data_IF_356406286848
#
_entry.id   IF_356406286848
#
_cell.length_a   1.000
_cell.length_b   1.000
_cell.length_c   1.000
_cell.angle_alpha   90.00
_cell.angle_beta   90.00
_cell.angle_gamma   90.00
#
_symmetry.space_group_name_H-M   'P 1'
#
loop_
_entity.id
_entity.type
_entity.pdbx_description
1 polymer ?
#
# COMPACT_ATOMS: atom_id res chain seq x y z
N UNK A 1 -5.18 7.86 13.32
CA UNK A 1 -3.56 8.12 12.70
C UNK A 1 -3.12 8.97 12.02
N UNK A 2 -1.97 9.41 11.84
CA UNK A 2 -1.85 10.55 10.81
C UNK A 2 -1.49 10.05 9.31
N UNK A 3 -2.54 10.46 8.16
CA UNK A 3 -2.10 10.41 6.74
C UNK A 3 -0.95 11.13 6.77
N UNK A 4 -0.23 10.49 5.93
CA UNK A 4 1.36 11.09 5.46
C UNK A 4 1.45 11.43 3.73
N UNK A 5 0.40 10.75 3.25
CA UNK A 5 0.48 10.87 1.85
C UNK A 5 -0.64 10.50 1.20
N UNK A 6 -0.60 10.22 -0.34
CA UNK A 6 -1.52 10.00 -1.31
C UNK A 6 -1.13 8.91 -2.27
N UNK A 7 -1.31 7.97 -2.29
CA UNK A 7 -0.85 7.42 -4.02
C UNK A 7 -1.55 8.07 -5.08
N UNK A 8 -0.96 8.20 -6.35
CA UNK A 8 -1.65 8.14 -7.32
C UNK A 8 -1.75 7.21 -8.83
N UNK A 9 -2.51 6.72 -8.65
CA UNK A 9 -2.74 5.18 -10.05
C UNK A 9 -3.30 5.48 -10.82
N UNK A 10 -3.54 4.55 -11.20
CA UNK A 10 -4.24 4.72 -12.85
C UNK A 10 -5.93 4.01 -12.46
N UNK A 11 -6.40 3.44 -11.13
CA UNK A 11 -7.13 2.66 -10.74
C UNK A 11 -8.03 3.46 -9.81
N UNK A 12 -9.11 4.03 -10.69
CA UNK A 12 -10.20 5.12 -10.03
C UNK A 12 -11.31 4.33 -9.07
N UNK A 13 -11.32 2.94 -9.35
CA UNK A 13 -11.99 2.22 -8.18
C UNK A 13 -11.28 0.74 -8.01
N UNK A 14 -11.49 0.11 -6.86
CA UNK A 14 -11.77 -1.06 -6.42
C UNK A 14 -11.74 -2.26 -7.54
N UNK A 15 -12.47 -1.93 -8.49
CA UNK A 15 -12.79 -2.96 -9.28
C UNK A 15 -11.38 -3.07 -10.64
N UNK A 16 -11.12 -4.28 -11.16
CA UNK A 16 -10.01 -4.46 -11.84
C UNK A 16 -8.29 -4.61 -11.08
N UNK A 17 -8.49 -4.15 -9.76
CA UNK A 17 -7.00 -4.14 -9.27
C UNK A 17 -6.39 -5.34 -8.75
N UNK A 18 -5.46 -5.68 -9.42
CA UNK A 18 -4.88 -6.99 -8.34
C UNK A 18 -5.00 -7.32 -7.14
N UNK A 19 -5.21 -8.38 -6.69
CA UNK A 19 -5.22 -8.71 -5.22
C UNK A 19 -4.45 -8.62 -3.91
N UNK A 20 -2.98 -9.00 -4.67
CA UNK A 20 -2.05 -8.35 -4.37
C UNK A 20 -1.14 -7.95 -5.08
N UNK A 21 -0.32 -7.06 -4.10
CA UNK A 21 0.55 -6.42 -4.93
C UNK A 21 1.42 -7.43 -5.32
N UNK A 22 2.51 -6.92 -6.19
CA UNK A 22 3.72 -7.72 -7.25
C UNK A 22 3.12 -8.36 -8.37
N UNK A 23 1.75 -8.89 -8.04
CA UNK A 23 1.50 -10.25 -9.14
C UNK A 23 1.38 -9.14 -10.44
N UNK A 24 1.60 -7.85 -10.80
CA UNK A 24 1.06 -6.80 -12.07
C UNK A 24 2.40 -6.13 -11.74
N UNK A 25 3.52 -5.64 -12.12
CA UNK A 25 4.86 -4.93 -11.72
C UNK A 25 4.63 -4.04 -12.60
N UNK A 26 4.21 -4.36 -13.79
CA UNK A 26 4.22 -3.08 -14.64
C UNK A 26 2.80 -1.92 -14.25
N UNK A 27 2.30 -2.09 -12.88
CA UNK A 27 0.94 -1.37 -12.59
C UNK A 27 1.93 -0.54 -11.76
N UNK A 28 2.29 1.15 -12.11
CA UNK A 28 2.60 2.18 -11.41
C UNK A 28 1.67 2.87 -11.27
N UNK A 29 2.58 3.52 -10.00
CA UNK A 29 1.58 4.68 -8.77
C UNK A 29 3.03 5.38 -8.47
N UNK A 30 2.57 6.89 -8.27
CA UNK A 30 3.57 7.81 -7.34
C UNK A 30 2.66 8.17 -6.23
N UNK A 31 3.80 8.28 -5.06
CA UNK A 31 3.40 8.64 -3.24
C UNK A 31 3.57 9.73 -3.26
N UNK A 32 2.87 10.65 -2.91
CA UNK A 32 3.13 12.21 -3.06
C UNK A 32 3.00 12.41 -1.25
N UNK A 33 3.63 13.06 -1.02
CA UNK A 33 3.69 13.13 0.88
C UNK A 33 2.77 14.39 1.03
N UNK A 34 2.48 14.95 2.63
CA UNK A 34 1.76 15.67 3.32
C UNK A 34 2.91 17.02 3.61
N UNK A 35 2.43 18.24 3.14
CA UNK A 35 3.53 18.88 3.22
C UNK A 35 4.83 18.83 4.06
N UNK A 36 4.42 18.57 5.33
CA UNK A 36 5.05 18.02 6.68
C UNK A 36 5.83 17.46 6.99
N UNK A 37 5.93 16.18 5.83
CA UNK A 37 6.21 14.80 5.79
C UNK A 37 7.15 15.12 4.98
N UNK A 38 7.60 16.45 4.31
CA UNK A 38 8.19 16.21 2.74
C UNK A 38 10.04 16.64 2.95
N UNK A 39 10.48 16.49 4.59
CA UNK A 39 11.61 16.65 4.56
C UNK A 39 12.72 15.58 3.90
N UNK A 40 13.73 15.67 3.56
CA UNK A 40 14.54 14.84 2.51
C UNK A 40 15.48 14.07 3.51
N UNK A 41 15.82 14.32 4.67
CA UNK A 41 16.17 13.61 5.59
C UNK A 41 15.52 12.38 6.28
N UNK A 42 14.28 12.19 5.82
CA UNK A 42 13.38 11.19 6.29
C UNK A 42 13.36 10.31 5.40
N UNK A 43 13.91 10.32 4.07
CA UNK A 43 13.95 9.34 3.28
C UNK A 43 15.43 9.02 2.69
N UNK A 44 16.62 9.36 3.61
CA UNK A 44 17.45 9.23 3.52
C UNK A 44 18.30 7.80 3.04
N UNK A 45 18.56 6.79 2.88
CA UNK A 45 19.02 5.74 2.64
C UNK A 45 17.77 4.71 2.01
N UNK A 46 16.53 5.14 1.66
CA UNK A 46 15.66 4.55 1.40
C UNK A 46 16.11 4.27 0.05
N UNK A 47 16.57 4.81 -0.98
CA UNK A 47 16.90 4.16 -2.08
C UNK A 47 17.93 3.42 -2.70
N UNK A 48 18.49 2.38 -1.30
CA UNK A 48 18.65 1.30 -1.01
C UNK A 48 18.29 0.22 -1.01
N UNK A 49 16.89 0.32 -0.98
CA UNK A 49 15.70 -0.88 -0.82
C UNK A 49 14.91 -0.77 -1.99
N UNK A 50 15.63 -2.14 -2.53
CA UNK A 50 14.00 -2.61 -4.37
C UNK A 50 12.71 -2.45 -3.88
N UNK A 51 12.36 -2.82 -2.60
CA UNK A 51 10.98 -2.77 -2.28
C UNK A 51 10.56 -2.39 -0.77
N UNK A 52 9.69 -1.28 -0.78
CA UNK A 52 8.82 -0.86 0.48
C UNK A 52 7.71 -1.39 1.24
N UNK A 53 7.29 -1.59 2.21
CA UNK A 53 5.94 -1.91 2.67
C UNK A 53 5.27 -0.05 2.35
N UNK A 54 3.92 -0.54 2.01
CA UNK A 54 3.56 0.78 2.12
C UNK A 54 1.89 0.14 3.28
N UNK A 55 1.26 1.11 4.20
CA UNK A 55 0.28 1.06 4.79
C UNK A 55 -0.63 1.94 4.38
N UNK A 56 -1.32 1.49 4.27
CA UNK A 56 -2.68 2.28 3.60
C UNK A 56 -3.92 2.05 4.25
N UNK A 57 -4.81 3.26 3.66
CA UNK A 57 -6.19 3.32 4.12
C UNK A 57 -7.43 2.86 3.12
N UNK A 58 -8.07 2.02 3.81
CA UNK A 58 -9.20 1.38 2.67
C UNK A 58 -10.38 2.14 2.58
N UNK A 59 -9.63 3.31 1.90
CA UNK A 59 -10.72 4.26 2.10
C UNK A 59 -12.35 4.30 0.80
N UNK A 60 -12.37 2.85 0.60
CA UNK A 60 -13.91 2.77 -0.29
C UNK A 60 -14.26 1.50 0.56
N UNK A 61 -13.83 1.45 1.80
CA UNK A 61 -14.71 0.82 2.66
C UNK A 61 -15.08 0.89 4.22
N UNK A 62 -15.39 2.52 3.91
CA UNK A 62 -16.09 3.30 5.01
C UNK A 62 -16.78 3.05 6.05
N UNK A 63 -18.10 2.40 5.39
CA UNK A 63 -19.20 1.36 6.03
C UNK A 63 -19.26 0.18 6.24
N UNK A 64 -18.28 -0.29 6.11
CA UNK A 64 -18.20 -1.80 5.72
C UNK A 64 -17.82 -1.97 7.46
N UNK A 65 -18.88 -3.63 7.64
CA UNK A 65 -19.29 -3.89 8.57
C UNK A 65 -18.12 -5.14 9.31
N UNK A 66 -17.84 -5.19 10.57
CA UNK A 66 -17.10 -6.06 10.85
C UNK A 66 -17.03 -7.30 10.90
N UNK A 67 -16.27 -8.64 10.62
CA UNK A 67 -16.91 -10.02 10.34
C UNK A 67 -15.91 -10.53 11.01
N UNK A 68 -16.01 -11.50 11.57
CA UNK A 68 -15.45 -12.49 12.39
C UNK A 68 -14.36 -13.72 11.26
N UNK A 69 -15.16 -13.72 9.85
CA UNK A 69 -14.81 -14.91 9.21
C UNK A 69 -15.07 -14.01 7.50
N UNK A 70 -14.67 -14.41 6.86
CA UNK A 70 -14.52 -14.15 5.97
C UNK A 70 -14.37 -15.35 4.47
N UNK A 71 -14.64 -14.89 3.41
CA UNK A 71 -14.26 -16.29 2.08
C UNK A 71 -13.27 -15.16 1.37
N UNK A 72 -11.69 -15.66 1.30
CA UNK A 72 -10.85 -14.73 0.38
C UNK A 72 -11.62 -15.12 -0.82
N UNK A 73 -11.20 -14.16 -1.92
CA UNK A 73 -10.85 -14.55 -3.36
C UNK A 73 -9.69 -15.27 -3.54
N UNK A 74 -8.79 -14.98 -3.12
CA UNK A 74 -7.64 -15.91 -3.19
C UNK A 74 -8.02 -17.36 -3.69
N UNK A 75 -9.02 -18.14 -2.50
CA UNK A 75 -9.24 -19.01 -2.22
C UNK A 75 -10.54 -19.69 -3.04
N UNK A 76 -11.05 -18.67 -3.70
CA UNK A 76 -12.07 -19.28 -4.79
C UNK A 76 -13.33 -18.82 -4.18
N UNK A 77 -13.33 -18.02 -3.27
CA UNK A 77 -14.60 -17.41 -2.56
C UNK A 77 -15.14 -19.06 -1.62
N UNK A 78 -14.70 -19.69 -1.92
CA UNK A 78 -15.35 -21.17 -1.08
C UNK A 78 -15.02 -21.20 0.11
N UNK A 79 -13.56 -21.07 0.51
CA UNK A 79 -13.16 -21.24 1.87
C UNK A 79 -13.40 -20.16 3.30
N UNK A 80 -13.96 -20.09 4.06
CA UNK A 80 -13.95 -18.83 5.32
C UNK A 80 -12.97 -19.12 5.99
N UNK A 81 -12.29 -18.21 6.48
CA UNK A 81 -10.70 -17.78 6.95
C UNK A 81 -11.49 -16.39 8.17
N UNK A 82 -10.58 -16.73 9.12
CA UNK A 82 -11.10 -16.04 10.49
C UNK A 82 -10.02 -14.38 9.84
N UNK A 83 -10.78 -13.63 10.10
CA UNK A 83 -10.14 -12.21 9.20
C UNK A 83 -8.80 -11.97 9.47
N UNK A 84 -8.26 -11.96 10.79
CA UNK A 84 -6.91 -11.92 10.78
C UNK A 84 -5.70 -12.54 10.35
N UNK A 85 -6.42 -13.64 9.14
CA UNK A 85 -5.70 -14.73 9.01
C UNK A 85 -6.04 -14.24 6.84
N UNK A 86 -6.52 -13.43 6.74
CA UNK A 86 -6.88 -12.63 5.48
C UNK A 86 -6.18 -11.34 5.71
N UNK A 87 -6.17 -10.22 3.85
CA UNK A 87 -6.15 -9.00 3.94
C UNK A 87 -7.33 -7.97 3.79
N UNK A 88 -8.49 -8.90 4.02
CA UNK A 88 -9.98 -8.45 3.95
C UNK A 88 -9.93 -7.28 4.62
N UNK A 89 -10.82 -6.05 4.46
CA UNK A 89 -10.69 -4.81 4.92
C UNK A 89 -12.22 -5.05 5.99
N UNK A 90 -12.47 -6.03 6.21
CA UNK A 90 -13.91 -6.44 6.93
C UNK A 90 -13.21 -6.69 8.57
N UNK A 91 -11.91 -5.97 8.88
CA UNK A 91 -11.75 -5.90 10.14
C UNK A 91 -11.49 -4.73 11.47
N UNK A 92 -11.37 -5.29 12.41
CA UNK A 92 -11.72 -3.75 13.21
C UNK A 92 -10.71 -2.45 12.83
N UNK A 93 -9.78 -2.42 11.92
CA UNK A 93 -8.90 -1.43 11.57
C UNK A 93 -8.58 -1.30 10.18
N UNK A 94 -9.09 -0.42 9.49
CA UNK A 94 -8.83 0.10 7.88
C UNK A 94 -7.34 -0.01 7.38
N UNK A 95 -6.27 -0.60 7.77
CA UNK A 95 -4.99 -0.68 7.77
C UNK A 95 -4.92 -1.60 6.14
N UNK A 96 -4.62 -1.48 5.13
CA UNK A 96 -4.31 -2.09 3.94
C UNK A 96 -2.41 -2.10 4.16
N UNK A 97 -1.73 -3.27 3.70
CA UNK A 97 -0.55 -3.45 3.70
C UNK A 97 -0.35 -4.01 2.37
N UNK A 98 0.97 -3.46 1.65
CA UNK A 98 1.31 -3.70 -0.07
C UNK A 98 2.54 -4.12 0.31
N UNK A 99 3.58 -4.72 0.02
CA UNK A 99 5.10 -4.15 -0.83
C UNK A 99 4.89 -4.13 -2.05
N UNK A 100 5.78 -3.36 -2.63
CA UNK A 100 5.99 -2.60 -3.83
C UNK A 100 6.93 -2.62 -4.08
N UNK A 101 7.46 -2.35 -5.91
CA UNK A 101 8.96 -2.00 -5.62
C UNK A 101 8.95 -0.49 -6.07
N UNK A 102 10.25 0.05 -4.99
CA UNK A 102 10.37 1.68 -5.37
C UNK A 102 11.49 1.78 -6.74
N UNK A 103 11.27 2.48 -7.43
CA UNK A 103 11.38 2.78 -8.60
C UNK A 103 12.67 3.07 -8.75
N UNK A 104 11.92 4.62 -8.33
CA UNK A 104 13.01 5.73 -7.86
C UNK A 104 11.93 6.87 -7.09
N UNK A 105 13.38 7.86 -6.29
CA UNK A 105 12.69 9.24 -5.66
C UNK A 105 13.49 10.00 -6.62
N UNK A 106 12.05 11.08 -6.80
CA UNK A 106 12.40 12.80 -7.29
C UNK A 106 12.23 13.67 -5.79
N UNK A 107 13.38 14.46 -6.25
CA UNK A 107 13.41 14.98 -5.15
C UNK A 107 12.95 16.55 -6.14
N UNK A 108 11.26 17.04 -5.24
CA UNK A 108 11.13 18.21 -6.61
C UNK A 108 10.81 18.88 -5.96
N UNK A 109 10.58 20.62 -6.44
CA UNK A 109 11.24 22.18 -6.04
C UNK A 109 9.81 21.91 -5.57
N UNK A 110 8.75 21.52 -5.95
CA UNK A 110 7.11 21.82 -5.19
C UNK A 110 5.99 20.76 -4.34
N UNK A 111 6.88 19.90 -4.46
CA UNK A 111 6.55 18.39 -3.68
C UNK A 111 7.17 17.61 -2.81
N UNK A 112 8.59 18.40 -2.73
CA UNK A 112 9.67 17.24 -1.86
C UNK A 112 9.76 16.19 -2.62
N UNK A 113 10.53 15.19 -1.96
CA UNK A 113 10.23 13.81 -2.21
C UNK A 113 8.83 13.21 -2.67
N UNK A 114 9.14 12.37 -3.78
CA UNK A 114 7.79 11.78 -4.51
C UNK A 114 8.90 10.40 -4.79
N UNK A 115 7.55 9.52 -4.78
CA UNK A 115 8.25 7.64 -4.74
C UNK A 115 7.70 7.55 -6.07
N UNK A 116 8.30 6.86 -6.73
CA UNK A 116 7.59 6.25 -8.24
C UNK A 116 8.03 4.41 -8.22
N UNK A 117 6.88 3.99 -7.54
CA UNK A 117 6.48 2.94 -7.32
C UNK A 117 5.71 1.95 -8.12
N UNK A 118 5.97 0.70 -8.37
CA UNK A 118 5.42 -0.20 -8.99
C UNK A 118 4.65 -1.11 -8.88
N UNK A 119 4.23 -2.64 -9.16
CA UNK A 119 3.37 -3.47 -8.66
C UNK A 119 2.57 -2.98 -7.53
N UNK A 120 1.55 -1.95 -7.61
CA UNK A 120 0.54 -1.28 -6.69
C UNK A 120 -0.95 -2.27 -7.14
N UNK A 121 -1.34 -2.19 -6.00
CA UNK A 121 -2.78 -2.69 -5.79
C UNK A 121 -4.09 -1.81 -4.90
N UNK A 122 -3.90 -0.38 -4.64
CA UNK A 122 -4.21 0.92 -4.57
C UNK A 122 -4.70 1.40 -5.49
N UNK A 123 -6.39 1.78 -5.03
CA UNK A 123 -6.83 2.69 -5.81
C UNK A 123 -6.37 4.01 -6.01
N UNK A 124 -6.81 4.57 -6.95
CA UNK A 124 -6.00 6.17 -6.85
C UNK A 124 -6.56 6.90 -6.39
N UNK A 125 -5.69 7.84 -5.36
CA UNK A 125 -5.96 8.83 -4.20
C UNK A 125 -6.09 8.02 -2.97
N UNK A 126 -5.65 7.34 -2.57
CA UNK A 126 -5.45 5.98 -1.00
C UNK A 126 -4.70 6.59 -0.03
N UNK A 127 -5.24 6.93 0.49
CA UNK A 127 -4.59 7.73 1.82
C UNK A 127 -3.27 6.31 2.57
N UNK A 128 -2.30 7.20 2.74
CA UNK A 128 -0.86 6.16 3.08
C UNK A 128 -0.67 6.85 4.71
N UNK A 129 -0.41 5.53 5.82
CA UNK A 129 -0.40 5.77 7.28
C UNK A 129 1.32 5.61 7.04
N UNK A 130 1.76 5.05 6.29
CA UNK A 130 3.13 4.83 6.87
C UNK A 130 4.06 4.05 5.69
N UNK A 131 5.26 4.19 5.59
CA UNK A 131 6.32 3.94 4.61
C UNK A 131 7.35 2.83 5.57
N UNK A 132 7.48 1.48 5.15
CA UNK A 132 8.83 0.96 5.45
C UNK A 132 9.63 0.22 4.58
N UNK A 133 11.06 0.09 4.92
CA UNK A 133 11.51 -0.87 4.01
C UNK A 133 11.32 -2.11 4.06
N UNK A 134 11.50 -2.85 2.68
CA UNK A 134 11.17 -4.26 3.14
C UNK A 134 12.94 -4.51 3.01
N UNK A 135 12.92 -5.46 4.61
CA UNK A 135 13.76 -5.50 4.48
C UNK A 135 14.15 -7.57 4.48
N UNK A 136 14.68 -8.05 3.44
CA UNK A 136 14.53 -9.13 3.31
C UNK A 136 14.96 -10.13 3.81
N UNK A 137 15.85 -10.72 4.71
CA UNK A 137 16.11 -11.50 6.30
C UNK A 137 15.24 -11.41 6.58
N UNK A 138 14.43 -10.00 7.17
CA UNK A 138 13.79 -9.95 8.22
C UNK A 138 12.09 -10.39 7.92
N UNK A 139 12.02 -10.08 6.83
CA UNK A 139 10.40 -10.15 6.03
C UNK A 139 10.11 -11.31 5.10
N UNK A 140 10.81 -12.19 5.11
CA UNK A 140 11.10 -13.94 4.09
C UNK A 140 11.27 -14.36 5.14
N UNK A 141 10.44 -15.32 5.50
CA UNK A 141 10.79 -16.58 6.25
C UNK A 141 10.56 -17.62 5.26
N UNK A 142 11.55 -18.74 5.16
CA UNK A 142 11.79 -20.26 4.55
C UNK A 142 10.10 -20.93 5.06
#
# INVERSE_FOLDING_TARGET
MNIIGHISTDFPTKFGIPRQSGLIEELKGVITFEPEYRQPEAFRGLEDFSHIWVLWQFSKSQKKTIAATVTPPRLGGKVRMGVFATRSPFRPNDIGMSCVKLEHIEYTADKGPVLFVSGVDMVDGTPIYDIKQNVKFTDTHP
#
